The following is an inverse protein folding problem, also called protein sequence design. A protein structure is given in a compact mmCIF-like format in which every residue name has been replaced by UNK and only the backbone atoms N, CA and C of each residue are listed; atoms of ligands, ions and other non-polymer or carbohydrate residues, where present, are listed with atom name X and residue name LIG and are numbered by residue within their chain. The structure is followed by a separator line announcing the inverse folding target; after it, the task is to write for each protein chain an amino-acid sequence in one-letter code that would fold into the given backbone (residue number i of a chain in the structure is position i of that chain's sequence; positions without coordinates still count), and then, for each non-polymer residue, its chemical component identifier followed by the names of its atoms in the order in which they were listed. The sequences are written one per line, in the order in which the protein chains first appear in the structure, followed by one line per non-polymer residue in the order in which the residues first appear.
data_IF_132593297902
#
_entry.id   IF_132593297902
#
_cell.length_a   1.000
_cell.length_b   1.000
_cell.length_c   1.000
_cell.angle_alpha   90.00
_cell.angle_beta   90.00
_cell.angle_gamma   90.00
#
_symmetry.space_group_name_H-M   'P 1'
#
loop_
_entity.id
_entity.type
_entity.pdbx_description
1 polymer ?
#
# COMPACT_ATOMS: atom_id res chain seq x y z
N UNK A 1 -10.45 0.08 13.34
CA UNK A 1 -9.70 1.21 12.56
C UNK A 1 -9.35 1.02 11.22
N UNK A 2 -8.78 2.58 10.36
CA UNK A 2 -8.82 2.15 9.25
C UNK A 2 -7.07 2.40 8.93
N UNK A 3 -6.44 2.16 10.03
CA UNK A 3 -4.98 1.97 9.75
C UNK A 3 -4.36 0.65 10.73
N UNK A 4 -3.45 0.08 9.87
CA UNK A 4 -2.73 -1.07 10.50
C UNK A 4 -1.61 -0.91 11.95
N UNK A 5 -1.64 -2.11 12.28
CA UNK A 5 -0.59 -2.02 13.70
C UNK A 5 0.72 -2.63 13.39
N UNK A 6 1.73 -2.56 13.14
CA UNK A 6 3.00 -3.37 12.75
C UNK A 6 2.97 -4.56 13.35
N UNK A 7 3.24 -5.89 13.04
CA UNK A 7 3.35 -7.24 12.79
C UNK A 7 3.64 -7.66 14.53
N UNK A 8 4.82 -7.22 14.87
CA UNK A 8 5.00 -7.70 16.54
C UNK A 8 4.11 -6.96 17.16
N UNK A 9 3.71 -5.44 17.08
CA UNK A 9 2.68 -5.03 18.34
C UNK A 9 1.71 -5.44 17.97
N UNK A 10 0.84 -6.22 17.00
CA UNK A 10 -0.23 -7.02 16.88
C UNK A 10 -0.37 -8.06 17.70
N UNK A 11 1.29 -9.12 17.30
CA UNK A 11 1.36 -10.18 18.20
C UNK A 11 1.38 -9.93 19.81
N UNK A 12 2.34 -9.11 20.42
CA UNK A 12 2.23 -8.78 21.27
C UNK A 12 0.91 -8.43 21.92
N UNK A 13 0.26 -7.63 21.36
CA UNK A 13 -1.21 -7.16 21.70
C UNK A 13 -1.95 -8.55 22.24
N UNK A 14 -1.67 -9.56 21.12
CA UNK A 14 -2.75 -10.64 21.01
C UNK A 14 -2.16 -11.56 21.83
N UNK A 15 -1.29 -11.67 22.40
CA UNK A 15 -0.50 -12.54 23.66
C UNK A 15 -0.76 -11.65 24.82
N UNK A 16 -1.09 -10.45 25.14
CA UNK A 16 -1.42 -9.73 26.30
C UNK A 16 -2.93 -9.97 26.40
N UNK A 17 -3.92 -10.12 25.39
CA UNK A 17 -5.05 -10.42 25.42
C UNK A 17 -5.61 -11.99 25.94
N UNK A 18 -4.35 -13.06 26.22
CA UNK A 18 -4.34 -13.79 26.42
C UNK A 18 -4.35 -15.34 25.30
N UNK A 19 -4.18 -14.49 23.95
CA UNK A 19 -4.49 -15.38 22.78
C UNK A 19 -3.04 -16.36 22.79
N UNK A 20 -3.14 -17.42 21.92
CA UNK A 20 -1.27 -18.06 21.73
C UNK A 20 -1.45 -17.25 19.94
N UNK A 21 -0.22 -17.30 20.26
CA UNK A 21 0.19 -16.37 18.66
C UNK A 21 1.60 -17.11 18.37
N UNK A 22 2.20 -17.69 17.07
CA UNK A 22 3.14 -18.29 16.67
C UNK A 22 3.87 -17.09 16.62
N UNK A 23 5.21 -17.41 17.26
CA UNK A 23 6.32 -16.42 17.17
C UNK A 23 6.75 -16.09 15.66
N UNK A 24 6.80 -14.05 15.87
CA UNK A 24 6.64 -13.39 14.42
C UNK A 24 7.59 -14.42 12.92
N UNK A 25 7.03 -14.33 12.38
CA UNK A 25 7.19 -14.45 11.03
C UNK A 25 7.79 -13.18 10.72
N UNK A 26 8.90 -13.41 9.85
CA UNK A 26 9.34 -11.56 9.81
C UNK A 26 8.37 -11.15 8.93
N UNK A 27 7.96 -9.61 8.75
CA UNK A 27 7.31 -8.95 7.94
C UNK A 27 7.76 -9.18 6.46
N UNK A 28 7.15 -10.09 5.95
CA UNK A 28 7.68 -10.23 4.69
C UNK A 28 6.86 -9.06 3.61
N UNK A 29 8.00 -8.53 3.11
CA UNK A 29 7.32 -7.27 2.47
C UNK A 29 6.35 -6.77 1.68
N UNK A 30 5.84 -5.85 2.11
CA UNK A 30 4.97 -4.54 1.86
C UNK A 30 3.03 -5.38 2.43
N UNK A 31 2.93 -6.22 2.60
CA UNK A 31 2.30 -6.86 3.12
C UNK A 31 1.81 -5.99 4.65
N UNK A 32 1.22 -4.50 4.52
CA UNK A 32 0.15 -4.03 5.84
C UNK A 32 -1.21 -5.44 6.01
N UNK A 33 -0.19 -6.21 7.07
CA UNK A 33 -1.35 -7.26 7.70
C UNK A 33 -2.75 -6.68 8.21
N UNK A 34 -3.45 -7.88 8.11
CA UNK A 34 -4.91 -7.07 8.17
C UNK A 34 -4.95 -7.66 9.46
N UNK A 35 -5.47 -6.69 10.22
CA UNK A 35 -5.48 -6.65 11.47
C UNK A 35 -6.49 -8.38 11.89
N UNK A 36 -5.71 -8.77 12.65
CA UNK A 36 -6.32 -10.02 13.58
C UNK A 36 -7.72 -10.17 13.94
N UNK A 37 -8.62 -10.76 13.60
CA UNK A 37 -9.85 -10.91 13.75
C UNK A 37 -10.37 -10.78 15.16
N UNK A 38 -9.61 -11.64 16.09
CA UNK A 38 -9.76 -11.51 17.86
C UNK A 38 -9.44 -10.81 18.46
N UNK A 39 -8.09 -9.54 17.41
CA UNK A 39 -7.95 -8.32 17.97
C UNK A 39 -9.20 -7.33 17.71
N UNK A 40 -9.49 -7.57 16.52
CA UNK A 40 -10.75 -6.78 16.39
C UNK A 40 -12.09 -6.75 17.45
N UNK A 41 -12.08 -7.86 17.53
CA UNK A 41 -13.58 -8.27 18.38
C UNK A 41 -13.44 -8.13 20.27
N UNK A 42 -11.82 -8.26 20.52
CA UNK A 42 -11.33 -8.27 21.56
C UNK A 42 -11.32 -6.35 21.81
N UNK A 43 -11.37 -5.27 20.90
CA UNK A 43 -11.05 -4.02 21.21
C UNK A 43 -12.82 -3.60 21.03
N UNK A 44 -13.77 -4.32 20.49
CA UNK A 44 -14.90 -3.71 19.95
C UNK A 44 -15.06 -2.83 18.59
N UNK A 45 -14.05 -3.64 17.59
CA UNK A 45 -13.95 -2.53 16.33
C UNK A 45 -15.09 -2.97 15.95
N UNK A 46 -15.83 -1.80 15.23
CA UNK A 46 -17.13 -2.07 14.55
C UNK A 46 -17.11 -1.83 13.29
N UNK A 47 -15.74 -1.90 12.41
CA UNK A 47 -15.06 -1.95 11.18
C UNK A 47 -14.37 -3.07 10.54
N UNK A 48 -14.58 -3.22 9.49
CA UNK A 48 -13.90 -4.36 8.95
C UNK A 48 -13.37 -3.81 7.67
N UNK A 49 -12.46 -4.14 7.03
CA UNK A 49 -11.58 -3.55 5.77
C UNK A 49 -11.51 -4.88 4.73
N UNK A 50 -11.69 -4.40 4.00
CA UNK A 50 -11.69 -5.71 2.56
C UNK A 50 -10.39 -4.65 1.58
N UNK A 51 -10.03 -5.66 0.45
CA UNK A 51 -8.72 -4.50 0.02
C UNK A 51 -7.63 -5.05 0.46
N UNK A 52 -6.57 -5.03 -0.52
CA UNK A 52 -4.91 -4.87 -0.17
C UNK A 52 -4.41 -3.76 -1.37
N UNK A 53 -2.96 -3.68 -1.17
CA UNK A 53 -2.59 -2.88 -2.34
C UNK A 53 -2.03 -4.40 -3.03
N UNK A 54 -2.52 -4.12 -4.32
CA UNK A 54 -2.63 -5.59 -5.46
C UNK A 54 -1.50 -4.80 -6.01
N UNK A 55 -0.56 -5.92 -6.92
CA UNK A 55 1.02 -5.85 -7.58
C UNK A 55 0.33 -6.63 -9.06
N UNK A 56 0.59 -5.16 -10.12
CA UNK A 56 -0.03 -5.78 -11.18
C UNK A 56 1.54 -6.67 -11.53
N UNK A 57 1.20 -7.92 -12.54
CA UNK A 57 2.04 -9.04 -13.24
C UNK A 57 3.35 -8.40 -13.87
N UNK A 58 2.90 -7.25 -14.55
CA UNK A 58 3.31 -6.53 -15.05
C UNK A 58 4.55 -5.29 -14.37
N UNK A 59 4.76 -5.34 -13.61
CA UNK A 59 5.32 -4.00 -12.74
C UNK A 59 6.85 -4.28 -12.61
N UNK A 60 7.49 -3.17 -12.14
CA UNK A 60 9.21 -3.15 -11.68
C UNK A 60 9.38 -3.80 -10.67
N UNK A 61 8.46 -4.43 -9.56
CA UNK A 61 8.62 -5.02 -8.64
C UNK A 61 10.00 -6.31 -8.69
N UNK A 62 11.10 -6.00 -7.66
CA UNK A 62 11.70 -6.78 -7.73
C UNK A 62 12.56 -6.41 -6.49
N UNK A 63 13.26 -8.09 -5.95
CA UNK A 63 13.90 -7.91 -4.94
C UNK A 63 15.71 -7.81 -5.49
N UNK A 64 16.34 -6.77 -4.77
CA UNK A 64 17.74 -6.64 -5.08
C UNK A 64 18.72 -7.13 -3.59
N UNK A 65 17.89 -7.40 -2.70
CA UNK A 65 18.76 -8.19 -1.54
C UNK A 65 17.63 -8.80 -0.36
N UNK A 66 17.85 -8.83 0.26
CA UNK A 66 16.86 -9.36 1.81
C UNK A 66 16.64 -7.92 2.29
N UNK A 67 17.30 -7.04 2.53
CA UNK A 67 16.50 -5.74 2.62
C UNK A 67 16.66 -4.92 2.20
N UNK A 68 16.50 -5.24 0.54
CA UNK A 68 16.09 -3.54 -0.50
C UNK A 68 15.42 -4.56 -1.53
N UNK A 69 14.67 -3.76 -1.59
CA UNK A 69 13.67 -3.76 -3.36
C UNK A 69 12.93 -2.87 -3.92
N UNK A 70 12.83 -2.82 -4.90
CA UNK A 70 12.04 -1.88 -5.85
C UNK A 70 10.38 -2.56 -5.91
N UNK A 71 9.93 -1.09 -5.15
CA UNK A 71 8.13 -1.66 -5.71
C UNK A 71 7.90 -1.72 -6.77
N UNK A 72 6.12 -1.73 -7.44
CA UNK A 72 5.58 -2.02 -8.19
C UNK A 72 5.52 -0.12 -9.25
N UNK A 73 5.60 0.68 -8.32
CA UNK A 73 5.91 2.32 -9.35
C UNK A 73 7.25 2.73 -9.47
N UNK A 74 8.49 1.31 -8.74
CA UNK A 74 9.52 1.59 -9.22
C UNK A 74 10.31 2.00 -7.74
N UNK A 75 9.75 2.58 -6.79
CA UNK A 75 10.49 3.22 -5.71
C UNK A 75 11.13 2.29 -4.98
N UNK A 76 12.55 2.55 -4.87
CA UNK A 76 13.78 1.91 -3.85
C UNK A 76 13.76 1.91 -2.28
N UNK A 77 13.32 1.10 -1.74
CA UNK A 77 13.23 0.82 -0.35
C UNK A 77 14.15 -0.07 0.22
N UNK A 78 14.12 0.09 1.56
CA UNK A 78 15.27 -0.53 2.05
C UNK A 78 15.02 -0.66 3.59
N UNK A 79 15.02 -1.35 4.09
CA UNK A 79 15.06 -2.38 5.93
C UNK A 79 15.73 -1.46 6.60
N UNK A 80 15.48 -0.44 7.62
CA UNK A 80 16.12 -0.12 8.22
C UNK A 80 15.76 -0.70 9.93
N UNK A 81 15.60 -1.67 9.76
CA UNK A 81 14.72 -2.87 11.07
C UNK A 81 13.85 -2.33 11.65
N UNK A 82 13.03 -1.18 11.11
CA UNK A 82 11.81 -1.34 11.90
C UNK A 82 10.63 -0.92 10.47
N UNK A 83 10.87 -0.28 8.99
CA UNK A 83 10.27 0.41 8.41
C UNK A 83 10.91 0.09 7.01
N UNK A 84 10.58 0.34 5.97
CA UNK A 84 11.10 -0.10 4.61
C UNK A 84 11.15 0.98 4.18
N UNK A 85 11.98 2.29 4.54
CA UNK A 85 12.38 3.18 4.07
C UNK A 85 12.68 3.67 2.85
N UNK A 86 12.04 4.97 2.07
CA UNK A 86 12.49 5.14 0.77
C UNK A 86 14.07 5.38 0.62
N UNK A 87 14.99 4.92 -0.41
CA UNK A 87 15.99 5.51 -0.47
C UNK A 87 16.29 6.06 -1.67
N UNK A 88 15.15 5.65 -2.77
CA UNK A 88 15.68 6.30 -3.99
C UNK A 88 13.66 6.43 -4.72
N UNK A 89 13.68 7.62 -5.22
CA UNK A 89 12.76 8.09 -5.67
C UNK A 89 12.75 8.22 -7.29
N UNK A 90 12.22 7.43 -8.16
CA UNK A 90 12.39 7.36 -9.32
C UNK A 90 11.94 8.71 -10.13
N UNK A 91 11.18 9.56 -9.65
CA UNK A 91 10.70 10.42 -10.54
C UNK A 91 11.42 11.77 -10.08
N UNK A 92 12.47 11.53 -9.20
CA UNK A 92 12.99 12.87 -8.69
C UNK A 92 14.11 13.40 -9.35
N UNK A 93 13.27 15.14 -9.71
CA UNK A 93 14.31 15.68 -10.77
C UNK A 93 13.35 15.60 -12.29
N UNK A 94 12.91 14.88 -12.43
CA UNK A 94 12.16 14.02 -13.88
C UNK A 94 11.36 15.59 -14.53
N UNK A 95 10.80 15.47 -15.60
CA UNK A 95 10.25 16.01 -16.49
C UNK A 95 8.88 15.96 -17.17
N UNK A 96 8.39 16.49 -17.69
CA UNK A 96 6.75 15.81 -17.78
C UNK A 96 7.20 15.24 -19.03
N UNK A 97 7.99 15.27 -20.15
CA UNK A 97 8.44 13.95 -21.11
C UNK A 97 9.07 13.03 -20.92
N UNK A 98 9.66 12.86 -19.31
CA UNK A 98 9.92 11.59 -18.72
C UNK A 98 8.81 11.02 -17.96
N UNK A 99 7.61 11.74 -17.52
CA UNK A 99 6.31 10.68 -17.13
C UNK A 99 5.65 10.08 -18.21
N UNK A 100 6.28 10.83 -20.14
CA UNK A 100 6.07 9.82 -20.95
C UNK A 100 6.41 8.73 -21.22
N UNK A 101 7.73 8.47 -20.44
CA UNK A 101 8.26 7.45 -21.12
C UNK A 101 8.61 6.35 -19.62
N UNK A 102 7.96 6.61 -18.50
CA UNK A 102 8.26 5.84 -17.21
C UNK A 102 7.61 4.72 -17.66
N UNK A 103 8.08 3.70 -17.15
CA UNK A 103 7.13 2.30 -16.97
C UNK A 103 5.98 1.97 -15.68
N UNK A 104 5.02 2.78 -16.07
CA UNK A 104 3.72 2.89 -15.32
C UNK A 104 3.05 1.43 -14.88
N UNK A 105 2.94 1.17 -13.35
CA UNK A 105 2.30 -0.45 -13.47
C UNK A 105 1.20 -0.11 -14.14
N UNK A 106 0.61 -0.96 -14.83
CA UNK A 106 -0.81 -1.67 -15.22
C UNK A 106 -2.32 -2.21 -14.34
N UNK A 107 -2.83 -1.70 -14.29
CA UNK A 107 -4.03 -2.34 -13.54
C UNK A 107 -4.82 -3.12 -13.79
N UNK A 108 -4.82 -2.98 -15.35
CA UNK A 108 -5.50 -4.29 -15.88
C UNK A 108 -4.67 -5.91 -15.84
N UNK A 109 -3.27 -5.75 -15.35
CA UNK A 109 -2.56 -7.11 -15.50
C UNK A 109 -3.05 -7.76 -14.08
N UNK A 110 -3.35 -6.39 -13.24
CA UNK A 110 -3.70 -7.51 -11.48
C UNK A 110 -4.81 -8.68 -12.01
N UNK A 111 -4.22 -9.79 -11.45
CA UNK A 111 -5.15 -10.94 -11.38
C UNK A 111 -5.94 -11.00 -10.66
N UNK A 112 -7.67 -11.27 -11.58
CA UNK A 112 -8.52 -11.40 -11.56
C UNK A 112 -9.13 -11.54 -10.05
N UNK A 113 -8.59 -13.46 -10.07
CA UNK A 113 -8.61 -13.94 -8.67
C UNK A 113 -8.27 -13.49 -7.24
N UNK A 114 -7.42 -12.68 -7.15
CA UNK A 114 -7.24 -11.57 -6.19
C UNK A 114 -8.79 -10.80 -5.72
N UNK A 115 -8.66 -10.08 -7.01
CA UNK A 115 -9.94 -9.17 -7.24
C UNK A 115 -11.36 -9.75 -6.43
N UNK A 116 -11.32 -10.84 -6.98
CA UNK A 116 -12.69 -12.12 -6.52
C UNK A 116 -12.69 -11.96 -5.12
N UNK A 117 -11.45 -12.68 -4.58
CA UNK A 117 -11.62 -13.01 -3.13
C UNK A 117 -11.86 -11.99 -2.21
N UNK A 118 -11.58 -10.56 -2.66
CA UNK A 118 -11.81 -9.41 -1.69
C UNK A 118 -13.50 -8.93 -2.29
N UNK A 119 -13.94 -9.16 -3.03
CA UNK A 119 -15.59 -9.15 -3.42
C UNK A 119 -16.54 -10.07 -2.38
N UNK A 120 -15.90 -11.26 -2.67
CA UNK A 120 -16.53 -12.40 -1.85
C UNK A 120 -16.26 -12.32 -0.51
N UNK A 121 -15.37 -11.93 0.37
CA UNK A 121 -15.65 -11.37 1.50
C UNK A 121 -16.29 -10.23 1.91
N UNK A 122 -16.18 -8.54 1.01
CA UNK A 122 -17.32 -7.73 1.36
C UNK A 122 -18.23 -8.13 0.86
N UNK A 123 -18.81 -9.38 0.46
CA UNK A 123 -20.40 -9.56 0.57
C UNK A 123 -20.66 -10.35 1.36
N UNK A 124 -19.90 -11.23 2.20
CA UNK A 124 -19.66 -12.07 3.13
C UNK A 124 -20.23 -10.94 4.41
N UNK A 125 -19.41 -10.13 4.48
CA UNK A 125 -19.37 -9.33 5.59
C UNK A 125 -20.53 -8.34 5.62
N UNK A 126 -20.87 -8.02 4.29
CA UNK A 126 -22.35 -6.96 4.52
C UNK A 126 -23.51 -7.99 4.31
N UNK A 127 -23.65 -8.67 4.30
CA UNK A 127 -24.46 -10.01 4.48
C UNK A 127 -24.82 -10.15 5.84
N UNK A 128 -23.85 -10.38 6.56
CA UNK A 128 -23.51 -10.61 7.78
C UNK A 128 -24.78 -9.20 9.06
N UNK A 129 -24.20 -8.07 8.67
CA UNK A 129 -24.92 -7.01 8.74
C UNK A 129 -24.10 -6.31 10.14
N UNK A 130 -23.13 -7.03 10.77
CA UNK A 130 -22.54 -6.80 11.92
C UNK A 130 -21.67 -5.75 11.53
N UNK A 131 -21.08 -5.19 11.05
CA UNK A 131 -19.67 -3.93 10.53
C UNK A 131 -19.89 -3.43 9.44
N UNK A 132 -19.20 -2.12 9.62
CA UNK A 132 -19.25 -1.35 8.51
C UNK A 132 -17.77 -2.09 7.76
N UNK A 133 -18.46 -1.48 6.28
CA UNK A 133 -17.73 -2.41 5.84
C UNK A 133 -16.43 -1.82 4.91
N UNK A 134 -15.23 -1.57 5.28
CA UNK A 134 -14.29 -0.14 4.51
C UNK A 134 -13.54 -0.86 3.48
N UNK A 135 -13.94 -0.52 2.21
CA UNK A 135 -12.88 -0.93 0.98
C UNK A 135 -11.40 -0.39 1.75
N UNK A 136 -10.88 -0.72 0.97
CA UNK A 136 -8.93 -0.55 1.31
C UNK A 136 -8.73 -0.07 -0.17
N UNK A 137 -8.20 1.33 -0.63
CA UNK A 137 -7.55 1.78 -1.87
C UNK A 137 -6.25 0.63 -2.32
N UNK A 138 -6.58 0.48 -3.64
CA UNK A 138 -5.33 -0.42 -3.97
C UNK A 138 -4.37 0.47 -3.75
N UNK A 139 -3.95 1.37 -4.07
CA UNK A 139 -2.71 2.67 -3.84
C UNK A 139 -2.90 3.55 -2.52
N UNK A 140 -1.57 4.01 -2.02
CA UNK A 140 -1.59 5.86 -1.44
C UNK A 140 -2.34 6.44 -2.56
N UNK A 141 -2.78 7.44 -1.75
CA UNK A 141 -3.37 8.61 -2.16
C UNK A 141 -2.33 9.45 -3.18
N UNK A 142 -3.28 10.17 -4.18
CA UNK A 142 -2.16 10.63 -5.37
C UNK A 142 -0.94 11.75 -4.37
N UNK A 143 -1.36 12.56 -3.43
CA UNK A 143 -0.09 13.17 -3.25
C UNK A 143 1.12 12.43 -2.27
N UNK A 144 0.55 11.45 -1.22
CA UNK A 144 1.61 10.75 -1.06
C UNK A 144 2.62 10.15 -1.62
N UNK A 145 1.58 9.45 -2.78
CA UNK A 145 2.54 8.85 -3.84
C UNK A 145 3.05 9.60 -4.85
N UNK A 146 2.65 10.97 -4.76
CA UNK A 146 3.48 12.00 -5.72
C UNK A 146 4.41 12.46 -4.74
N UNK A 147 4.63 12.41 -3.02
CA UNK A 147 5.46 11.97 -2.94
C UNK A 147 7.00 11.41 -2.84
N UNK A 148 6.07 10.05 -2.78
CA UNK A 148 7.12 8.95 -2.74
C UNK A 148 7.76 8.83 -4.22
N UNK A 149 7.28 8.80 -5.20
CA UNK A 149 7.71 8.97 -6.48
C UNK A 149 8.68 10.10 -7.47
N UNK A 150 9.07 11.36 -6.46
CA UNK A 150 9.57 12.72 -6.72
C UNK A 150 10.23 13.04 -5.61
N UNK A 151 10.21 12.24 -4.20
CA UNK A 151 11.14 12.73 -3.49
C UNK A 151 9.74 13.88 -2.64
N UNK A 152 9.92 13.72 -1.44
CA UNK A 152 9.11 14.75 -0.33
C UNK A 152 9.68 16.39 -0.80
N UNK A 153 10.41 16.82 -0.76
CA UNK A 153 11.37 17.85 -0.64
C UNK A 153 10.89 18.79 -2.52
N UNK A 154 11.26 18.07 -3.72
CA UNK A 154 11.16 18.29 -4.65
C UNK A 154 9.28 18.36 -5.30
N UNK A 155 8.23 17.40 -4.84
CA UNK A 155 7.36 17.51 -4.98
C UNK A 155 6.26 19.12 -4.57
N UNK A 156 6.99 19.08 -3.11
CA UNK A 156 6.47 20.05 -2.65
C UNK A 156 6.70 21.26 -3.28
N UNK A 157 8.00 21.59 -4.09
CA UNK A 157 8.23 22.69 -4.51
C UNK A 157 7.74 22.70 -5.84
N UNK A 158 7.12 21.59 -6.76
CA UNK A 158 6.71 21.46 -7.76
C UNK A 158 4.95 21.53 -7.55
N UNK A 159 4.30 21.67 -6.62
CA UNK A 159 2.95 22.12 -6.36
C UNK A 159 2.99 23.55 -6.72
N UNK A 160 3.54 24.54 -6.53
CA UNK A 160 4.14 25.89 -6.66
C UNK A 160 4.93 26.09 -7.87
N UNK A 161 5.37 25.39 -8.71
CA UNK A 161 6.49 25.99 -9.77
C UNK A 161 5.90 25.12 -11.08
N UNK A 162 5.36 24.23 -11.17
CA UNK A 162 5.12 23.12 -12.07
C UNK A 162 4.23 22.54 -11.76
N UNK A 163 3.02 22.95 -12.12
CA UNK A 163 1.50 22.69 -12.02
C UNK A 163 1.16 21.69 -13.23
N UNK A 164 1.49 21.73 -14.37
CA UNK A 164 1.57 21.11 -15.47
C UNK A 164 2.21 19.63 -15.27
N UNK A 165 3.39 19.68 -14.78
CA UNK A 165 3.63 17.88 -14.24
C UNK A 165 2.80 17.31 -12.76
N UNK A 166 2.74 18.48 -12.22
CA UNK A 166 1.66 17.96 -11.21
C UNK A 166 0.89 17.37 -11.54
N UNK A 167 0.02 17.75 -12.30
CA UNK A 167 -1.27 17.73 -12.91
C UNK A 167 -1.29 16.24 -13.61
N UNK A 168 -0.36 16.16 -14.90
CA UNK A 168 -0.46 14.82 -15.15
C UNK A 168 0.29 13.81 -14.69
N UNK A 169 0.63 14.30 -13.39
CA UNK A 169 0.92 13.00 -12.35
C UNK A 169 0.27 12.14 -11.43
N UNK A 170 -1.06 13.43 -11.32
CA UNK A 170 -2.46 13.31 -10.55
C UNK A 170 -2.84 12.53 -11.43
N UNK A 171 -3.21 13.00 -12.95
CA UNK A 171 -3.93 12.13 -13.46
C UNK A 171 -3.62 10.92 -14.25
N UNK A 172 -2.25 10.64 -13.69
CA UNK A 172 -1.44 9.07 -14.08
C UNK A 172 -1.96 8.09 -12.73
N UNK A 173 -2.05 8.63 -11.65
CA UNK A 173 -2.23 7.77 -10.29
C UNK A 173 -3.71 7.33 -10.24
N UNK A 174 -4.70 8.64 -10.58
CA UNK A 174 -6.09 8.01 -10.75
C UNK A 174 -6.22 7.92 -11.56
N UNK A 175 -6.33 7.44 -12.50
CA UNK A 175 -6.55 6.02 -13.87
C UNK A 175 -6.12 5.15 -13.69
N UNK A 176 -4.91 4.73 -12.42
CA UNK A 176 -5.04 3.58 -11.87
C UNK A 176 -5.70 3.16 -11.05
N UNK A 177 -6.12 3.88 -10.22
CA UNK A 177 -7.39 4.30 -9.07
C UNK A 177 -8.41 3.73 -9.40
N UNK A 178 -8.24 3.93 -10.85
CA UNK A 178 -10.12 3.67 -11.05
C UNK A 178 -10.49 2.25 -12.06
#
# INVERSE_FOLDING_TARGET
PLSSVEGQTQARLLRYLGYDVPDDEPMLFGKVRRLDERLLRALDIDTRSVGEIFRPQESQFQFLADDLYIDEWGIKRRFTGMYWDIVENPLKNATCADLDRYRWPDADSIDPAQIEAHVRRARELKEAGEYVVCAEHPVYGVFELGCWLCGFDDFLMRLFVDEPFVRKLFDIILNYQK
#
